data_IF_438218187926
#
_entry.id   IF_438218187926
#
_cell.length_a   1.000
_cell.length_b   1.000
_cell.length_c   1.000
_cell.angle_alpha   90.00
_cell.angle_beta   90.00
_cell.angle_gamma   90.00
#
_symmetry.space_group_name_H-M   'P 1'
#
loop_
_entity.id
_entity.type
_entity.pdbx_description
1 polymer ?
#
# COMPACT_ATOMS: atom_id res chain seq x y z
N UNK A 1 15.32 16.73 -28.61
CA UNK A 1 14.99 15.36 -29.64
C UNK A 1 14.23 14.55 -28.72
N UNK A 2 13.05 14.18 -28.65
CA UNK A 2 12.62 13.22 -27.55
C UNK A 2 13.22 11.71 -28.11
N UNK A 3 13.33 11.11 -27.03
CA UNK A 3 13.68 9.58 -27.21
C UNK A 3 12.44 8.91 -27.98
N UNK A 4 12.35 8.30 -29.08
CA UNK A 4 11.38 7.68 -29.71
C UNK A 4 11.58 6.66 -28.47
N UNK A 5 10.13 6.35 -27.83
CA UNK A 5 9.81 5.14 -27.45
C UNK A 5 10.13 3.85 -28.16
N UNK A 6 10.89 2.95 -27.77
CA UNK A 6 10.56 1.34 -28.61
C UNK A 6 9.21 1.19 -28.44
N UNK A 7 8.47 0.77 -29.62
CA UNK A 7 7.11 0.32 -29.65
C UNK A 7 7.13 -0.86 -29.33
N UNK A 8 5.71 -1.06 -28.13
CA UNK A 8 5.37 -1.79 -27.11
C UNK A 8 5.31 -3.66 -28.19
N UNK A 9 5.87 -4.55 -27.75
CA UNK A 9 5.57 -5.80 -28.14
C UNK A 9 4.06 -6.33 -28.62
N UNK A 10 3.73 -7.24 -29.61
CA UNK A 10 2.13 -7.42 -29.62
C UNK A 10 2.26 -8.09 -28.35
N UNK A 11 2.56 -9.25 -27.57
CA UNK A 11 2.28 -9.57 -26.50
C UNK A 11 1.75 -8.44 -24.89
N UNK A 12 2.50 -7.56 -24.98
CA UNK A 12 1.98 -6.39 -23.73
C UNK A 12 0.78 -5.60 -24.53
N UNK A 13 0.49 -5.31 -25.53
CA UNK A 13 -0.37 -5.08 -25.81
C UNK A 13 -1.88 -5.76 -25.99
N UNK A 14 -1.63 -6.69 -25.88
CA UNK A 14 -2.95 -7.89 -25.79
C UNK A 14 -3.02 -7.90 -24.64
N UNK A 15 -1.92 -8.06 -23.67
CA UNK A 15 -2.36 -8.57 -22.40
C UNK A 15 -2.73 -7.16 -21.44
N UNK A 16 -1.84 -6.24 -22.20
CA UNK A 16 -2.96 -4.55 -21.65
C UNK A 16 -4.49 -4.64 -21.86
N UNK A 17 -4.83 -5.46 -23.19
CA UNK A 17 -6.31 -5.27 -23.87
C UNK A 17 -6.98 -5.95 -22.93
N UNK A 18 -6.24 -7.28 -22.51
CA UNK A 18 -7.00 -8.13 -21.42
C UNK A 18 -7.77 -8.01 -20.10
N UNK A 19 -6.48 -6.88 -19.86
CA UNK A 19 -7.16 -6.45 -18.28
C UNK A 19 -8.06 -5.75 -18.53
N UNK A 20 -7.92 -4.39 -19.44
CA UNK A 20 -8.86 -3.50 -19.76
C UNK A 20 -9.48 -3.96 -20.24
N UNK A 21 -10.02 -4.45 -20.90
CA UNK A 21 -11.34 -5.35 -21.47
C UNK A 21 -11.90 -6.67 -20.82
N UNK A 22 -11.58 -7.15 -19.44
CA UNK A 22 -11.91 -8.39 -18.84
C UNK A 22 -13.47 -8.40 -18.94
N UNK A 23 -13.64 -8.85 -18.71
CA UNK A 23 -15.02 -9.92 -18.60
C UNK A 23 -16.01 -9.87 -17.81
N UNK A 24 -15.66 -9.11 -16.07
CA UNK A 24 -15.88 -9.27 -14.83
C UNK A 24 -15.73 -7.55 -14.86
N UNK A 25 -14.64 -6.95 -14.63
CA UNK A 25 -14.10 -5.70 -13.95
C UNK A 25 -13.80 -4.66 -14.99
N UNK A 26 -13.85 -5.05 -16.73
CA UNK A 26 -13.21 -4.58 -17.74
C UNK A 26 -14.65 -3.62 -17.98
N UNK A 27 -13.57 -2.25 -19.17
CA UNK A 27 -14.51 -1.64 -20.14
C UNK A 27 -15.43 -2.21 -20.80
N UNK A 28 -16.84 -2.26 -20.64
CA UNK A 28 -17.94 -2.13 -21.59
C UNK A 28 -17.62 -2.18 -23.20
N UNK A 29 -18.37 -2.74 -23.90
CA UNK A 29 -18.24 -2.47 -25.05
C UNK A 29 -18.21 -0.89 -25.87
N UNK A 30 -19.30 -0.27 -24.80
CA UNK A 30 -19.76 1.15 -24.71
C UNK A 30 -18.59 2.06 -24.62
N UNK A 31 -18.18 1.62 -23.52
CA UNK A 31 -16.92 2.75 -23.03
C UNK A 31 -15.54 1.91 -23.70
N UNK A 32 -15.84 1.16 -24.79
CA UNK A 32 -14.64 1.07 -25.55
C UNK A 32 -14.77 2.01 -26.64
N UNK A 33 -16.16 2.09 -27.14
CA UNK A 33 -16.43 2.62 -28.36
C UNK A 33 -16.03 3.95 -28.11
N UNK A 34 -16.48 4.60 -26.91
CA UNK A 34 -16.15 6.07 -26.46
C UNK A 34 -14.83 6.46 -26.12
N UNK A 35 -14.22 5.26 -25.87
CA UNK A 35 -12.73 5.69 -25.91
C UNK A 35 -12.09 5.46 -27.19
N UNK A 36 -12.50 4.61 -27.99
CA UNK A 36 -11.74 4.68 -29.05
C UNK A 36 -12.10 6.26 -29.81
N UNK A 37 -13.17 6.65 -29.82
CA UNK A 37 -13.75 7.99 -30.28
C UNK A 37 -13.03 8.85 -29.58
N UNK A 38 -12.74 9.36 -28.58
CA UNK A 38 -11.69 10.61 -28.24
C UNK A 38 -10.79 10.12 -28.61
N UNK A 39 -9.86 8.72 -28.76
CA UNK A 39 -8.37 8.56 -29.27
C UNK A 39 -8.42 9.34 -30.93
N UNK A 40 -9.56 9.38 -31.30
CA UNK A 40 -9.72 8.96 -32.92
C UNK A 40 -8.77 8.28 -33.32
N UNK A 41 -9.66 7.31 -32.88
CA UNK A 41 -9.06 5.85 -33.34
C UNK A 41 -9.76 4.97 -34.14
N UNK A 42 -10.05 4.61 -35.18
CA UNK A 42 -10.49 3.25 -35.86
C UNK A 42 -10.92 2.42 -35.24
N UNK A 43 -11.67 1.67 -35.64
CA UNK A 43 -12.10 0.55 -34.35
C UNK A 43 -12.32 -0.79 -35.62
N UNK A 44 -11.50 -1.36 -35.78
CA UNK A 44 -11.13 -1.89 -37.10
C UNK A 44 -12.26 -3.58 -37.01
N UNK A 45 -12.94 -3.75 -35.82
CA UNK A 45 -13.13 -5.11 -35.51
C UNK A 45 -14.43 -4.66 -34.97
N UNK A 46 -15.58 -4.48 -34.54
CA UNK A 46 -16.15 -3.88 -33.80
C UNK A 46 -17.17 -4.82 -33.21
N UNK A 47 -17.47 -5.77 -33.93
CA UNK A 47 -18.41 -6.75 -33.67
C UNK A 47 -17.39 -8.03 -32.76
N UNK A 48 -16.11 -8.14 -32.63
CA UNK A 48 -15.75 -8.94 -32.22
C UNK A 48 -15.75 -8.92 -30.48
N UNK A 49 -15.19 -10.14 -30.04
CA UNK A 49 -15.06 -9.77 -28.17
C UNK A 49 -13.99 -8.48 -27.87
N UNK A 50 -14.39 -8.13 -26.39
CA UNK A 50 -13.91 -6.54 -26.25
C UNK A 50 -12.64 -6.56 -26.55
N UNK A 51 -12.12 -7.77 -25.96
CA UNK A 51 -10.32 -8.13 -25.69
C UNK A 51 -9.92 -7.72 -26.81
N UNK A 52 -10.40 -8.51 -27.72
CA UNK A 52 -9.39 -8.74 -29.14
C UNK A 52 -10.10 -7.45 -30.37
N UNK A 53 -11.38 -6.67 -29.75
CA UNK A 53 -11.65 -5.25 -30.27
C UNK A 53 -10.30 -4.57 -29.89
N UNK A 54 -10.48 -4.33 -28.73
CA UNK A 54 -9.12 -2.93 -27.95
C UNK A 54 -7.64 -3.92 -28.56
N UNK A 55 -7.39 -4.67 -28.69
CA UNK A 55 -6.15 -5.19 -29.06
C UNK A 55 -5.53 -5.07 -30.25
N UNK A 56 -6.33 -5.35 -31.30
CA UNK A 56 -6.08 -4.66 -32.58
C UNK A 56 -6.25 -3.81 -32.82
N UNK A 57 -6.90 -2.77 -32.23
CA UNK A 57 -6.99 -1.19 -32.02
C UNK A 57 -5.91 -0.67 -31.90
N UNK A 58 -5.17 -1.37 -30.44
CA UNK A 58 -3.94 -0.94 -29.85
C UNK A 58 -2.50 -1.46 -30.54
N UNK A 59 -2.47 -2.25 -31.54
CA UNK A 59 -1.62 -3.14 -32.74
C UNK A 59 -1.76 -1.61 -33.49
N UNK A 60 -2.71 -2.25 -34.53
CA UNK A 60 -2.82 -1.02 -35.48
C UNK A 60 -2.25 0.27 -35.61
N UNK A 61 -3.15 0.68 -33.75
CA UNK A 61 -2.36 1.95 -33.67
C UNK A 61 -0.82 2.42 -33.44
N UNK A 62 -0.22 1.76 -32.57
CA UNK A 62 1.14 1.70 -32.61
C UNK A 62 2.04 1.66 -33.36
N UNK A 63 1.37 0.76 -34.72
CA UNK A 63 2.17 0.94 -35.76
C UNK A 63 2.73 2.07 -36.53
N UNK A 64 0.90 3.40 -36.60
CA UNK A 64 1.09 4.15 -36.92
C UNK A 64 1.82 5.36 -36.18
N UNK A 65 1.25 5.05 -34.65
CA UNK A 65 1.62 6.64 -34.09
C UNK A 65 1.84 5.92 -32.86
N UNK A 66 3.15 6.49 -31.95
CA UNK A 66 3.66 5.56 -30.80
C UNK A 66 3.38 5.92 -29.58
N UNK A 67 2.15 5.48 -29.51
CA UNK A 67 1.19 6.06 -28.33
C UNK A 67 0.76 5.60 -26.80
N UNK A 68 1.79 5.40 -25.88
CA UNK A 68 1.43 4.50 -24.87
C UNK A 68 0.57 5.83 -23.98
N UNK A 69 0.17 6.79 -24.85
CA UNK A 69 -0.89 7.60 -24.40
C UNK A 69 -2.30 7.24 -23.85
N UNK A 70 -2.37 5.95 -24.21
CA UNK A 70 -4.25 5.41 -24.44
C UNK A 70 -4.36 4.83 -23.19
N UNK A 71 -3.50 4.09 -23.02
CA UNK A 71 -3.85 3.55 -21.54
C UNK A 71 -4.18 4.56 -20.67
N UNK A 72 -3.34 5.67 -20.61
CA UNK A 72 -3.38 7.07 -19.81
C UNK A 72 -4.78 7.59 -19.61
N UNK A 73 -5.82 7.07 -20.92
CA UNK A 73 -6.86 7.93 -20.85
C UNK A 73 -7.80 7.05 -20.64
N UNK A 74 -7.75 5.29 -20.57
CA UNK A 74 -8.50 4.43 -19.74
C UNK A 74 -8.30 4.72 -18.53
N UNK A 75 -7.28 4.67 -18.07
CA UNK A 75 -7.20 5.00 -16.47
C UNK A 75 -7.04 5.94 -16.06
N UNK A 76 -7.69 7.60 -16.24
CA UNK A 76 -8.10 8.47 -16.19
C UNK A 76 -8.87 8.59 -14.81
N UNK A 77 -8.09 9.14 -13.52
CA UNK A 77 -8.89 8.80 -12.30
C UNK A 77 -10.46 9.65 -12.18
N UNK A 78 -11.16 10.51 -13.21
CA UNK A 78 -12.12 10.91 -12.99
C UNK A 78 -13.04 10.12 -13.37
N UNK A 79 -12.79 9.19 -14.30
CA UNK A 79 -13.49 8.08 -14.57
C UNK A 79 -14.19 7.17 -13.43
N UNK A 80 -13.49 6.83 -12.38
CA UNK A 80 -13.36 5.90 -11.63
C UNK A 80 -14.12 6.53 -10.17
N UNK A 81 -14.50 8.10 -10.10
CA UNK A 81 -14.92 8.63 -9.01
C UNK A 81 -15.93 7.95 -8.17
N UNK A 82 -16.34 7.09 -8.80
CA UNK A 82 -17.73 5.94 -8.41
C UNK A 82 -17.47 5.30 -7.88
N UNK A 83 -15.80 4.71 -8.25
CA UNK A 83 -15.76 3.12 -7.82
C UNK A 83 -13.94 3.38 -7.99
N UNK A 84 -13.69 3.80 -6.62
CA UNK A 84 -11.99 4.25 -6.64
C UNK A 84 -11.24 2.53 -6.51
N UNK A 85 -12.05 1.65 -5.87
CA UNK A 85 -11.20 0.21 -5.94
C UNK A 85 -11.20 -0.38 -7.30
N UNK A 86 -12.23 -0.13 -8.12
CA UNK A 86 -11.64 -0.57 -9.85
C UNK A 86 -10.83 -0.40 -10.13
N UNK A 87 -10.13 1.24 -10.21
CA UNK A 87 -9.01 1.87 -10.36
C UNK A 87 -7.94 1.31 -9.90
N UNK A 88 -7.79 0.89 -8.19
CA UNK A 88 -6.58 0.26 -8.08
C UNK A 88 -6.81 -0.93 -8.43
N UNK A 89 -7.48 -2.03 -8.75
CA UNK A 89 -7.47 -3.18 -9.05
C UNK A 89 -7.16 -3.05 -10.33
N UNK A 90 -7.42 -2.70 -11.42
CA UNK A 90 -6.94 -2.21 -12.98
C UNK A 90 -5.75 -1.81 -12.85
N UNK A 91 -5.00 -0.86 -11.71
CA UNK A 91 -3.83 -0.37 -11.93
C UNK A 91 -3.18 -1.24 -11.82
N UNK A 92 -3.37 -2.53 -10.84
CA UNK A 92 -2.12 -3.34 -10.30
C UNK A 92 -2.12 -5.00 -11.41
N UNK A 93 -3.29 -4.76 -11.64
CA UNK A 93 -3.23 -5.55 -12.94
C UNK A 93 -2.50 -4.89 -13.67
N UNK A 94 -2.24 -4.33 -14.38
CA UNK A 94 -1.54 -3.35 -15.49
C UNK A 94 0.03 -3.07 -15.45
N UNK A 95 0.08 -2.71 -13.68
CA UNK A 95 1.72 -2.83 -13.41
C UNK A 95 2.05 -4.32 -13.21
N UNK A 96 1.58 -5.30 -12.94
CA UNK A 96 1.95 -6.32 -13.02
C UNK A 96 2.71 -6.82 -14.57
N UNK A 97 1.64 -6.29 -15.47
CA UNK A 97 2.40 -6.84 -17.11
C UNK A 97 3.45 -5.77 -17.23
N UNK A 98 3.01 -4.15 -16.90
CA UNK A 98 3.98 -3.28 -17.20
C UNK A 98 5.44 -3.26 -16.96
N UNK A 99 5.35 -3.85 -15.47
CA UNK A 99 6.89 -3.93 -14.99
C UNK A 99 8.12 -4.81 -15.74
N UNK A 100 7.49 -5.83 -16.88
CA UNK A 100 8.24 -6.34 -17.40
C UNK A 100 9.05 -5.78 -18.73
N UNK A 101 8.40 -4.70 -18.82
CA UNK A 101 9.00 -3.33 -19.50
C UNK A 101 9.55 -2.17 -19.00
N UNK A 102 9.44 -1.98 -17.45
CA UNK A 102 9.61 -0.80 -16.60
C UNK A 102 9.15 -0.10 -16.48
N UNK A 103 8.16 -0.04 -17.06
CA UNK A 103 6.95 1.18 -16.88
C UNK A 103 5.99 0.26 -15.87
N UNK A 104 5.13 1.63 -15.69
CA UNK A 104 4.04 1.65 -14.17
C UNK A 104 2.78 2.60 -15.16
N UNK A 105 1.61 2.10 -14.29
CA UNK A 105 0.34 3.30 -14.04
C UNK A 105 0.47 3.80 -12.92
N UNK A 106 0.95 5.36 -12.66
CA UNK A 106 0.53 6.15 -11.69
C UNK A 106 -0.49 6.17 -11.33
N UNK A 107 -0.57 6.72 -9.63
CA UNK A 107 -2.21 7.23 -9.68
C UNK A 107 -2.78 8.32 -9.69
N UNK A 108 -2.15 8.93 -10.38
CA UNK A 108 -2.73 9.96 -11.53
C UNK A 108 -3.33 9.57 -13.26
N UNK A 109 -2.68 8.18 -13.33
CA UNK A 109 -3.56 6.96 -14.35
C UNK A 109 -2.53 7.27 -15.34
N UNK A 110 -1.41 7.82 -14.97
CA UNK A 110 -0.02 8.14 -16.54
C UNK A 110 0.97 7.26 -16.59
N UNK A 111 1.02 6.98 -17.16
CA UNK A 111 2.41 5.61 -17.85
C UNK A 111 4.04 6.39 -17.57
N UNK A 112 4.24 5.94 -16.46
CA UNK A 112 5.66 6.64 -16.08
C UNK A 112 6.78 5.38 -15.72
N UNK A 113 7.86 5.43 -15.79
CA UNK A 113 9.09 4.83 -15.51
C UNK A 113 8.82 3.97 -14.27
N UNK A 114 9.51 2.58 -14.08
CA UNK A 114 8.56 1.55 -13.12
C UNK A 114 10.20 0.92 -12.51
N UNK A 115 10.09 -0.04 -11.93
CA UNK A 115 11.00 -1.27 -11.66
C UNK A 115 10.83 -2.17 -13.04
N UNK A 116 11.63 -2.99 -13.21
CA UNK A 116 11.62 -4.07 -13.92
C UNK A 116 11.71 -5.23 -13.41
N UNK A 117 10.73 -6.00 -13.51
CA UNK A 117 10.47 -7.51 -13.01
C UNK A 117 11.39 -8.47 -14.13
N UNK A 118 11.94 -9.44 -13.64
CA UNK A 118 12.40 -10.22 -14.14
C UNK A 118 11.75 -11.85 -14.29
N UNK A 119 10.99 -11.87 -12.93
CA UNK A 119 10.36 -13.10 -12.46
C UNK A 119 8.48 -12.61 -12.55
N UNK A 120 7.69 -13.77 -12.51
CA UNK A 120 6.00 -13.14 -12.33
C UNK A 120 5.84 -12.97 -10.75
N UNK A 121 6.70 -13.98 -10.10
CA UNK A 121 6.37 -13.28 -8.65
C UNK A 121 7.03 -11.75 -8.21
N UNK A 122 8.04 -11.23 -8.96
CA UNK A 122 8.66 -10.11 -9.00
C UNK A 122 7.60 -9.05 -9.15
N UNK A 123 7.33 -9.39 -10.49
CA UNK A 123 6.03 -8.46 -11.44
C UNK A 123 4.91 -8.39 -10.31
N UNK A 124 4.36 -8.95 -9.49
CA UNK A 124 2.92 -8.98 -8.46
C UNK A 124 3.71 -8.52 -7.71
N UNK A 125 4.84 -8.31 -6.78
CA UNK A 125 4.89 -7.61 -5.98
C UNK A 125 5.32 -6.47 -6.01
N UNK A 126 6.02 -6.04 -7.27
CA UNK A 126 6.29 -4.40 -7.76
C UNK A 126 4.74 -3.81 -7.91
N UNK A 127 3.66 -4.74 -8.49
CA UNK A 127 2.33 -3.73 -9.33
C UNK A 127 1.63 -3.98 -7.82
N UNK A 128 1.55 -4.49 -6.82
CA UNK A 128 0.51 -4.63 -5.65
C UNK A 128 0.86 -3.67 -4.80
N UNK A 129 -0.16 -2.66 -4.55
CA UNK A 129 -0.42 -1.27 -3.97
C UNK A 129 -0.12 -1.81 -2.41
N UNK A 130 0.69 -0.73 -1.73
CA UNK A 130 0.88 -0.96 -0.40
C UNK A 130 -0.11 -1.57 0.52
N UNK A 131 -1.50 -0.62 0.10
CA UNK A 131 -2.90 -1.16 0.99
C UNK A 131 -3.37 -3.03 0.33
N UNK A 132 -3.10 -3.33 -0.57
CA UNK A 132 -3.35 -4.44 -0.88
C UNK A 132 -2.50 -5.39 -0.01
N UNK A 133 -1.10 -4.77 -0.23
CA UNK A 133 -0.28 -6.32 0.46
C UNK A 133 -0.23 -6.11 2.20
N UNK A 134 -0.71 -4.97 2.59
CA UNK A 134 -1.56 -4.37 4.21
C UNK A 134 -2.73 -5.76 3.91
N UNK A 135 -3.58 -5.71 3.27
CA UNK A 135 -4.52 -6.75 3.50
C UNK A 135 -3.91 -8.31 3.31
N UNK A 136 -3.26 -8.31 2.52
CA UNK A 136 -2.70 -9.84 1.95
C UNK A 136 -2.23 -10.31 3.48
N UNK A 137 -1.32 -9.31 3.87
CA UNK A 137 -0.76 -9.87 5.53
C UNK A 137 -1.59 -10.09 6.76
N UNK A 138 -3.21 -9.87 6.29
CA UNK A 138 -3.84 -9.47 7.46
C UNK A 138 -3.60 -8.58 8.46
N UNK A 139 -2.65 -7.74 8.19
CA UNK A 139 -2.62 -6.60 8.83
C UNK A 139 -3.76 -6.12 9.89
N UNK A 140 -3.74 -5.54 11.02
CA UNK A 140 -4.97 -5.39 11.98
C UNK A 140 -5.18 -4.12 11.42
N UNK A 141 -6.33 -3.86 12.08
CA UNK A 141 -7.42 -2.74 11.68
C UNK A 141 -6.57 -1.31 11.97
N UNK A 142 -6.67 -1.34 12.94
CA UNK A 142 -5.88 0.22 13.55
C UNK A 142 -4.99 0.65 12.44
N UNK A 143 -3.94 -0.44 11.79
CA UNK A 143 -2.83 0.44 11.07
C UNK A 143 -3.68 0.39 9.70
N UNK A 144 -5.02 -0.20 8.97
CA UNK A 144 -5.55 -0.07 8.13
C UNK A 144 -6.44 1.49 7.81
N UNK A 145 -6.52 1.73 9.22
CA UNK A 145 -6.86 3.33 9.51
C UNK A 145 -5.88 4.35 9.29
N UNK A 146 -4.49 4.20 9.11
CA UNK A 146 -3.74 4.91 9.16
C UNK A 146 -3.40 4.82 7.86
N UNK A 147 -3.27 3.91 6.77
CA UNK A 147 -3.01 3.49 5.63
C UNK A 147 -4.12 3.98 4.31
N UNK A 148 -4.53 5.17 4.72
CA UNK A 148 -5.45 5.99 3.74
C UNK A 148 -4.84 6.27 2.39
N UNK A 149 -5.58 6.20 1.88
CA UNK A 149 -4.73 6.54 -0.36
C UNK A 149 -3.69 7.74 0.56
N UNK A 150 -4.57 8.59 0.96
CA UNK A 150 -3.74 9.94 0.76
C UNK A 150 -2.85 9.98 1.92
N UNK A 151 -2.43 9.12 2.90
CA UNK A 151 -1.23 9.06 3.67
C UNK A 151 -0.56 8.28 3.20
N UNK A 152 -0.43 7.32 2.44
CA UNK A 152 0.06 6.80 1.40
C UNK A 152 0.93 7.00 0.22
N UNK A 153 0.05 8.07 -0.33
CA UNK A 153 0.10 8.73 -1.49
C UNK A 153 1.48 10.02 -1.35
N UNK A 154 1.16 10.89 -0.14
CA UNK A 154 1.73 12.11 0.04
C UNK A 154 3.07 11.87 0.83
N UNK A 155 3.33 10.92 2.18
CA UNK A 155 4.35 10.67 2.53
C UNK A 155 4.29 9.80 3.12
N UNK A 156 5.95 8.14 2.76
CA UNK A 156 5.45 7.22 3.87
C UNK A 156 5.86 7.58 4.90
N UNK A 157 7.32 8.34 5.50
CA UNK A 157 7.36 8.73 6.44
C UNK A 157 6.05 9.05 7.21
N UNK A 158 5.26 9.98 6.83
CA UNK A 158 4.14 10.18 7.84
C UNK A 158 3.08 9.11 7.73
N UNK A 159 2.99 8.09 6.78
CA UNK A 159 2.06 6.85 7.71
C UNK A 159 3.24 5.95 8.54
N UNK A 160 4.31 5.85 8.85
CA UNK A 160 4.95 5.54 9.78
C UNK A 160 4.87 6.45 11.07
N UNK A 161 4.94 7.50 10.45
CA UNK A 161 4.46 8.01 12.32
C UNK A 161 3.31 8.00 12.72
N UNK A 162 2.36 8.25 11.68
CA UNK A 162 0.77 7.85 12.35
C UNK A 162 0.39 6.45 13.18
N UNK A 163 0.86 5.69 12.03
CA UNK A 163 0.75 4.35 12.44
C UNK A 163 1.65 3.85 14.22
N UNK A 164 2.86 4.65 14.16
CA UNK A 164 3.65 4.72 15.30
C UNK A 164 2.84 5.07 16.29
N UNK A 165 1.85 6.66 16.12
CA UNK A 165 1.40 7.24 17.33
C UNK A 165 0.14 5.92 17.66
N UNK A 166 -0.20 5.44 16.90
CA UNK A 166 -1.80 4.81 17.30
C UNK A 166 -1.42 3.53 18.45
N UNK A 167 -0.41 3.26 18.42
CA UNK A 167 0.06 2.55 19.48
C UNK A 167 0.10 2.97 20.50
N UNK A 168 0.59 4.13 20.54
CA UNK A 168 0.76 4.89 21.94
C UNK A 168 -0.89 5.70 22.60
N UNK A 169 -1.24 6.02 21.42
CA UNK A 169 -3.07 6.15 21.84
C UNK A 169 -3.55 4.73 22.40
N UNK A 170 -3.60 3.96 21.41
CA UNK A 170 -3.91 2.15 22.26
C UNK A 170 -3.43 2.14 23.76
N UNK A 171 -2.33 2.39 23.62
CA UNK A 171 -1.87 2.74 25.41
C UNK A 171 -2.51 3.10 26.29
N UNK A 172 -2.70 4.67 26.15
CA UNK A 172 -3.78 5.63 26.93
C UNK A 172 -5.02 4.82 27.01
N UNK A 173 -5.63 4.35 25.99
CA UNK A 173 -6.64 3.79 25.95
C UNK A 173 -7.02 2.76 26.81
N UNK A 174 -6.33 1.32 26.58
CA UNK A 174 -5.85 0.50 27.33
C UNK A 174 -5.70 0.54 29.14
N UNK A 175 -4.91 1.67 29.31
CA UNK A 175 -4.52 1.72 30.64
C UNK A 175 -4.78 3.07 31.45
N UNK A 176 -5.79 3.88 30.81
CA UNK A 176 -5.69 5.17 31.42
C UNK A 176 -4.20 5.91 31.76
N UNK A 177 -3.45 5.54 31.34
CA UNK A 177 -1.77 6.06 31.94
C UNK A 177 -1.79 7.96 31.17
N UNK A 178 -1.32 8.44 31.56
CA UNK A 178 -1.13 10.00 31.14
C UNK A 178 0.49 9.67 30.34
N UNK A 179 1.02 10.38 29.35
CA UNK A 179 2.18 10.93 29.05
C UNK A 179 2.40 10.27 27.23
N UNK A 180 3.29 10.19 27.15
CA UNK A 180 3.68 10.11 26.09
C UNK A 180 4.80 8.91 25.50
N UNK A 181 5.14 8.81 24.40
CA UNK A 181 6.73 7.97 23.68
C UNK A 181 7.13 7.14 24.56
N UNK A 182 8.42 6.97 25.27
CA UNK A 182 9.02 5.91 25.73
C UNK A 182 8.83 5.88 27.40
N UNK A 183 8.34 6.84 27.64
CA UNK A 183 7.79 7.22 28.72
C UNK A 183 6.39 6.76 29.24
N UNK A 184 5.90 6.77 28.46
CA UNK A 184 4.37 5.84 28.37
C UNK A 184 4.45 4.67 28.36
N UNK A 185 5.42 4.34 27.32
CA UNK A 185 5.64 2.73 26.65
C UNK A 185 6.51 1.63 28.41
N UNK A 186 7.50 2.95 29.09
CA UNK A 186 7.90 2.31 30.65
C UNK A 186 6.65 2.05 31.09
N UNK A 187 6.17 2.97 31.15
CA UNK A 187 4.72 2.89 32.66
C UNK A 187 4.01 2.28 32.14
N UNK A 188 3.03 1.87 30.94
CA UNK A 188 2.39 0.67 30.72
C UNK A 188 2.91 -0.88 30.47
N UNK A 189 4.13 -0.55 29.89
CA UNK A 189 4.61 -2.41 29.79
C UNK A 189 5.60 -2.82 30.48
N UNK A 190 6.70 -1.98 31.56
CA UNK A 190 7.34 -2.45 31.89
C UNK A 190 6.94 -3.27 33.09
N UNK A 191 7.79 -4.00 33.29
CA UNK A 191 7.68 -4.92 34.98
C UNK A 191 7.83 -4.15 35.91
N UNK A 192 9.01 -3.07 35.76
CA UNK A 192 8.71 -2.23 37.20
C UNK A 192 9.55 -2.91 38.07
N UNK A 193 9.41 -2.50 39.41
CA UNK A 193 9.90 -3.30 40.96
C UNK A 193 8.61 -4.15 41.56
N UNK A 194 7.54 -4.14 40.90
CA UNK A 194 6.33 -4.90 41.63
C UNK A 194 6.35 -6.33 40.52
N UNK A 195 7.13 -6.44 39.34
CA UNK A 195 7.06 -7.39 38.50
C UNK A 195 5.66 -7.38 37.90
N UNK A 196 5.00 -6.49 37.66
CA UNK A 196 3.60 -6.72 37.31
C UNK A 196 3.19 -4.93 36.48
N UNK A 197 3.41 -5.39 35.03
CA UNK A 197 2.80 -3.94 34.31
C UNK A 197 1.72 -3.39 34.28
N UNK A 198 1.02 -2.54 33.68
CA UNK A 198 -0.37 -1.86 34.17
C UNK A 198 -0.95 -2.38 32.99
N UNK A 199 -0.24 -2.61 31.21
CA UNK A 199 -0.92 -4.08 30.36
C UNK A 199 0.23 -5.19 30.74
N UNK A 200 -0.54 -6.28 30.99
CA UNK A 200 0.49 -7.43 30.52
C UNK A 200 -0.28 -8.10 29.47
N UNK A 201 0.83 -8.53 27.84
CA UNK A 201 0.17 -9.44 27.24
C UNK A 201 -0.05 -10.84 27.18
N UNK A 202 0.92 -11.30 28.78
CA UNK A 202 0.27 -12.76 28.59
C UNK A 202 0.50 -12.94 30.44
N UNK A 203 0.67 -14.19 30.68
CA UNK A 203 0.41 -14.02 32.06
C UNK A 203 1.33 -14.14 32.86
N UNK A 204 2.63 -13.74 32.91
CA UNK A 204 3.71 -13.51 33.95
C UNK A 204 4.92 -14.73 34.36
N UNK A 205 4.16 -16.04 34.05
CA UNK A 205 4.12 -17.11 34.93
C UNK A 205 5.93 -17.48 35.08
N UNK A 206 5.85 -17.69 33.71
CA UNK A 206 7.11 -17.70 33.09
C UNK A 206 8.58 -16.56 33.28
N UNK A 207 9.47 -17.03 33.48
CA UNK A 207 10.74 -16.25 32.57
C UNK A 207 10.65 -15.60 31.45
N UNK A 208 10.54 -17.04 30.21
CA UNK A 208 10.15 -16.44 29.22
C UNK A 208 8.81 -15.06 28.58
N UNK A 209 8.02 -15.79 29.28
CA UNK A 209 6.89 -14.50 29.26
C UNK A 209 7.08 -13.26 29.94
N UNK A 210 8.27 -13.44 31.03
CA UNK A 210 8.50 -11.96 31.45
C UNK A 210 9.45 -10.95 30.38
N UNK A 211 10.84 -12.25 29.47
CA UNK A 211 10.92 -11.50 28.76
C UNK A 211 10.40 -11.50 27.84
N UNK A 212 9.40 -11.69 26.72
CA UNK A 212 8.42 -11.20 26.05
C UNK A 212 7.99 -9.63 26.44
N UNK A 213 7.54 -9.69 27.76
CA UNK A 213 7.24 -8.22 28.12
C UNK A 213 8.04 -7.33 27.81
N UNK A 214 9.28 -7.59 28.33
CA UNK A 214 10.31 -7.12 28.08
C UNK A 214 10.57 -6.61 26.93
N UNK A 215 10.43 -7.42 25.97
CA UNK A 215 11.03 -7.55 24.37
C UNK A 215 9.75 -6.49 23.78
N UNK A 216 8.71 -6.94 24.07
CA UNK A 216 7.35 -5.79 23.65
C UNK A 216 7.79 -4.40 23.91
N UNK A 217 7.86 -3.94 24.99
CA UNK A 217 8.26 -2.49 25.67
C UNK A 217 9.34 -2.22 25.01
N UNK A 218 10.64 -2.98 25.06
CA UNK A 218 11.52 -2.17 24.11
C UNK A 218 11.50 -2.12 22.53
N UNK A 219 10.81 -3.08 22.13
CA UNK A 219 10.22 -2.66 20.47
C UNK A 219 8.99 -1.49 20.76
N UNK A 220 8.22 -1.61 20.83
CA UNK A 220 7.70 -0.08 21.13
C UNK A 220 8.40 1.48 21.54
N UNK A 221 9.55 1.21 22.24
CA UNK A 221 10.47 2.04 22.61
C UNK A 221 11.13 2.35 21.25
N UNK A 222 11.45 1.45 20.76
CA UNK A 222 12.42 1.64 19.44
C UNK A 222 11.58 2.41 18.19
N UNK A 223 10.51 1.58 18.10
CA UNK A 223 9.74 2.10 17.15
C UNK A 223 9.53 3.74 17.46
N UNK A 224 8.91 4.32 19.22
CA UNK A 224 9.06 5.57 19.10
C UNK A 224 10.29 6.30 18.87
N UNK A 225 11.44 5.75 18.78
CA UNK A 225 12.99 6.45 19.05
C UNK A 225 13.03 6.40 17.18
N UNK A 226 13.04 5.63 16.51
CA UNK A 226 12.87 5.08 14.64
C UNK A 226 12.07 6.48 14.12
N UNK A 227 10.91 6.40 14.39
CA UNK A 227 9.47 6.87 13.09
C UNK A 227 8.95 7.82 13.93
N UNK A 228 8.93 8.11 15.62
CA UNK A 228 8.48 9.30 16.00
C UNK A 228 9.35 10.50 16.55
N UNK A 229 10.18 10.18 17.11
CA UNK A 229 11.30 11.49 17.68
C UNK A 229 11.95 12.05 16.47
N UNK A 230 12.11 11.28 15.64
CA UNK A 230 13.27 12.35 14.66
C UNK A 230 12.03 13.46 13.71
N UNK A 231 11.17 13.18 13.70
CA UNK A 231 10.12 14.17 13.22
C UNK A 231 9.87 15.39 14.13
N UNK A 232 10.22 15.46 15.02
CA UNK A 232 10.12 17.10 16.09
C UNK A 232 11.29 17.64 16.03
N UNK A 233 12.59 17.23 15.02
CA UNK A 233 13.89 17.75 15.25
C UNK A 233 14.75 17.93 13.61
N UNK A 234 13.95 17.23 13.05
CA UNK A 234 14.62 17.22 11.82
C UNK A 234 13.87 17.61 10.33
N UNK A 235 14.68 18.36 9.73
CA UNK A 235 13.84 18.62 8.57
C UNK A 235 13.23 17.51 7.93
N UNK A 236 11.84 17.61 6.91
CA UNK A 236 11.95 16.45 6.25
C UNK A 236 12.14 15.57 4.98
N UNK A 237 13.30 17.01 4.55
CA UNK A 237 14.32 16.65 3.66
C UNK A 237 15.28 15.39 3.64
N UNK A 238 15.79 14.92 4.60
CA UNK A 238 16.90 14.11 4.57
C UNK A 238 16.54 12.73 5.04
N UNK A 239 15.10 12.19 5.17
CA UNK A 239 14.86 10.88 5.26
C UNK A 239 13.48 10.58 4.13
N UNK A 240 13.73 9.58 2.85
CA UNK A 240 12.98 9.01 2.27
C UNK A 240 12.74 7.89 3.33
N UNK A 241 11.90 7.05 3.30
CA UNK A 241 11.11 5.60 3.44
C UNK A 241 10.14 5.22 2.01
N UNK A 242 10.69 4.23 1.42
CA UNK A 242 10.78 3.12 0.61
C UNK A 242 9.39 2.18 0.80
N UNK A 243 8.74 2.10 -0.50
CA UNK A 243 7.46 1.05 0.05
C UNK A 243 7.96 -0.22 0.83
N UNK A 244 9.42 -0.96 1.12
CA UNK A 244 9.70 -2.17 1.59
C UNK A 244 10.01 -1.63 3.01
N UNK A 245 10.77 -0.33 3.51
CA UNK A 245 10.50 -0.24 4.38
C UNK A 245 9.00 0.00 5.51
N UNK A 246 8.35 1.12 4.35
CA UNK A 246 6.61 1.16 5.13
C UNK A 246 6.15 0.24 5.38
N UNK A 247 6.33 -0.86 4.66
CA UNK A 247 5.43 -2.22 4.82
C UNK A 247 6.14 -3.08 6.02
N UNK A 248 7.25 -3.08 6.31
CA UNK A 248 7.79 -3.26 7.65
C UNK A 248 7.63 -3.06 8.62
N UNK A 249 7.25 -1.49 8.54
CA UNK A 249 7.34 -0.79 9.74
C UNK A 249 5.81 -1.03 10.22
N UNK A 250 4.93 -0.82 8.94
CA UNK A 250 3.42 -1.30 9.46
C UNK A 250 3.18 -3.23 9.55
N UNK A 251 3.94 -4.06 9.50
CA UNK A 251 3.55 -5.00 9.48
C UNK A 251 4.14 -5.33 11.07
N UNK A 252 5.15 -4.15 11.52
CA UNK A 252 5.54 -4.36 12.82
C UNK A 252 4.59 -3.48 13.70
N UNK A 253 4.03 -2.78 13.50
CA UNK A 253 2.54 -1.75 13.92
C UNK A 253 1.69 -2.76 14.29
N UNK A 254 1.63 -3.61 13.34
CA UNK A 254 0.35 -4.71 13.23
C UNK A 254 0.32 -5.44 14.10
N UNK A 255 1.50 -6.35 14.30
CA UNK A 255 1.98 -6.86 15.51
C UNK A 255 1.82 -6.75 17.08
N UNK A 256 2.10 -5.96 16.94
CA UNK A 256 2.26 -4.85 18.12
C UNK A 256 0.58 -4.78 18.68
N UNK A 257 -0.45 -4.32 17.99
CA UNK A 257 -1.71 -4.35 17.69
C UNK A 257 -2.64 -5.56 18.99
N UNK A 258 -1.52 -6.26 17.91
CA UNK A 258 -2.45 -7.84 18.22
C UNK A 258 -2.07 -8.12 19.40
N UNK A 259 -0.21 -8.05 19.77
CA UNK A 259 -0.52 -8.56 21.60
C UNK A 259 -1.16 -7.69 22.20
N UNK A 260 -1.63 -6.11 21.67
CA UNK A 260 -2.56 -5.68 22.73
C UNK A 260 -3.80 -6.37 22.81
N UNK A 261 -4.27 -7.04 21.78
CA UNK A 261 -5.75 -7.54 21.88
C UNK A 261 -5.65 -8.54 22.41
N UNK A 262 -4.66 -9.43 22.80
CA UNK A 262 -4.89 -10.32 23.66
C UNK A 262 -4.39 -9.94 25.45
N UNK A 263 -4.22 -8.79 25.93
CA UNK A 263 -3.75 -8.07 26.78
C UNK A 263 -4.62 -8.15 28.27
N UNK A 264 -4.17 -7.88 29.57
CA UNK A 264 -4.82 -8.03 30.25
C UNK A 264 -4.58 -6.85 30.85
N UNK A 265 -5.21 -5.82 30.89
CA UNK A 265 -4.88 -4.40 32.09
C UNK A 265 -4.64 -5.03 33.71
N UNK A 266 -4.07 -4.53 34.16
CA UNK A 266 -3.50 -4.80 35.65
C UNK A 266 -4.96 -3.84 36.60
N UNK A 267 -5.86 -3.69 36.84
CA UNK A 267 -7.15 -2.94 37.82
C UNK A 267 -5.79 -2.78 38.89
N UNK A 268 -5.35 -1.09 38.49
CA UNK A 268 -5.22 -0.67 39.72
C UNK A 268 -5.62 -0.46 41.10
N UNK A 269 -5.28 -1.59 42.01
CA UNK A 269 -6.60 -1.32 43.13
C UNK A 269 -6.18 -0.01 44.00
N UNK A 270 -7.79 0.65 43.65
CA UNK A 270 -7.88 1.16 44.89
C UNK A 270 -7.87 0.93 46.03
N UNK A 271 -6.83 1.16 46.88
CA UNK A 271 -6.50 1.32 48.40
C UNK A 271 -6.64 3.14 48.91
#
# INVERSE_FOLDING_TARGET
MSELQTPWSYTVLKTISDVLADTSDGLTGREIGDLLFRLRMEDPIPTTTKRDRLGETFVARQNNDQSSKRIVTAMDPVRYRSQPELFALRQDRLNEHLAFVGLRVNDEGKVAKGAVAQTLDEAARIATSIRDELHRRKCHPEVLRYCSLEVLKKAHFHACLEASKSIFDRLRSLTGASGDGAVLADDALALGKSGVPMLAINSLRTQTEKDEQTGLANLVKGLNGLYRNPTAHDPRLNRTINDDELLEVLTIVSMVHRRFDGASASNGGSS
#
